data_IF_640408252059
#
_entry.id   IF_640408252059
#
_cell.length_a   1.000
_cell.length_b   1.000
_cell.length_c   1.000
_cell.angle_alpha   90.00
_cell.angle_beta   90.00
_cell.angle_gamma   90.00
#
_symmetry.space_group_name_H-M   'P 1'
#
loop_
_entity.id
_entity.type
_entity.pdbx_description
1 polymer ?
#
# COMPACT_ATOMS: atom_id res chain seq x y z
N UNK A 1 50.64 48.65 -4.84
CA UNK A 1 49.88 49.33 -6.04
C UNK A 1 49.05 48.36 -7.38
N UNK A 2 47.46 48.18 -7.27
CA UNK A 2 46.96 47.23 -8.36
C UNK A 2 47.35 45.70 -8.29
N UNK A 3 46.74 44.75 -8.04
CA UNK A 3 45.48 44.15 -8.73
C UNK A 3 45.21 43.62 -10.18
N UNK A 4 45.05 42.45 -10.24
CA UNK A 4 45.01 41.50 -11.84
C UNK A 4 44.27 40.16 -11.68
N UNK A 5 43.31 40.10 -10.80
CA UNK A 5 42.01 39.35 -11.26
C UNK A 5 42.73 37.77 -11.56
N UNK A 6 42.21 36.95 -10.73
CA UNK A 6 42.46 35.35 -10.87
C UNK A 6 40.97 35.18 -11.25
N UNK A 7 40.75 34.52 -12.71
CA UNK A 7 39.71 34.10 -12.86
C UNK A 7 39.04 32.23 -12.69
N UNK A 8 38.71 32.14 -11.18
CA UNK A 8 38.47 30.79 -11.22
C UNK A 8 38.05 29.45 -12.06
N UNK A 9 38.11 28.98 -12.58
CA UNK A 9 36.81 28.20 -13.37
C UNK A 9 36.50 26.95 -12.55
N UNK A 10 35.65 27.45 -11.98
CA UNK A 10 34.51 26.59 -11.17
C UNK A 10 33.79 25.99 -11.44
N UNK A 11 33.18 24.88 -12.36
CA UNK A 11 32.26 24.03 -13.14
C UNK A 11 33.08 22.56 -13.45
N UNK A 12 33.07 21.77 -12.87
CA UNK A 12 32.37 20.30 -13.08
C UNK A 12 32.59 19.74 -11.47
N UNK A 13 31.57 19.85 -10.65
CA UNK A 13 31.11 18.63 -10.06
C UNK A 13 30.79 17.90 -10.98
N UNK A 14 30.85 16.58 -9.87
CA UNK A 14 30.22 15.19 -10.70
C UNK A 14 28.50 15.34 -10.18
N UNK A 15 27.95 15.36 -11.23
CA UNK A 15 26.45 15.29 -11.67
C UNK A 15 25.87 13.75 -10.60
N UNK A 16 25.68 14.50 -9.22
CA UNK A 16 24.64 13.17 -8.15
C UNK A 16 23.83 12.11 -9.17
N UNK A 17 24.11 11.02 -8.49
CA UNK A 17 23.89 9.84 -9.07
C UNK A 17 22.26 10.35 -9.10
N UNK A 18 21.45 10.35 -10.10
CA UNK A 18 19.58 10.31 -10.29
C UNK A 18 19.56 9.04 -9.11
N UNK A 19 19.71 8.58 -8.47
CA UNK A 19 18.68 7.76 -7.72
C UNK A 19 17.33 8.66 -7.94
N UNK A 20 16.30 8.09 -8.79
CA UNK A 20 14.87 8.41 -8.95
C UNK A 20 14.74 7.32 -7.39
N UNK A 21 14.55 7.89 -6.18
CA UNK A 21 14.08 7.09 -5.45
C UNK A 21 12.22 6.29 -5.79
N UNK A 22 12.79 4.92 -5.68
CA UNK A 22 11.78 4.27 -6.43
C UNK A 22 10.65 4.57 -5.28
N UNK A 23 9.56 5.59 -4.90
CA UNK A 23 8.73 6.24 -4.58
C UNK A 23 8.33 5.23 -3.23
N UNK A 24 9.10 5.70 -1.99
CA UNK A 24 9.00 4.92 -0.59
C UNK A 24 8.40 4.01 -0.13
N UNK A 25 8.76 3.34 -1.11
CA UNK A 25 8.37 1.65 -1.19
C UNK A 25 9.04 0.67 -0.41
N UNK A 26 8.58 0.35 0.48
CA UNK A 26 9.28 -0.34 1.91
C UNK A 26 8.81 -1.76 2.26
N UNK A 27 9.28 -2.79 2.88
CA UNK A 27 8.86 -3.94 2.86
C UNK A 27 8.01 -4.38 4.13
N UNK A 28 7.06 -4.91 3.74
CA UNK A 28 5.91 -4.98 4.98
C UNK A 28 5.63 -6.72 4.99
N UNK A 29 4.92 -6.74 5.88
CA UNK A 29 4.45 -8.53 6.12
C UNK A 29 3.39 -8.60 6.16
N UNK A 30 2.44 -9.57 5.25
CA UNK A 30 1.10 -9.27 5.72
C UNK A 30 0.80 -10.66 6.55
N UNK A 31 0.29 -10.04 7.20
CA UNK A 31 -0.51 -10.75 8.65
C UNK A 31 -1.61 -11.24 8.59
N UNK A 32 -2.81 -10.84 7.87
CA UNK A 32 -3.99 -11.28 7.16
C UNK A 32 -4.21 -10.71 5.73
N UNK A 33 -4.55 -11.82 4.72
CA UNK A 33 -5.24 -11.45 3.67
C UNK A 33 -6.58 -12.40 3.15
N UNK A 34 -7.75 -11.61 3.10
CA UNK A 34 -9.05 -12.49 3.12
C UNK A 34 -10.16 -11.69 2.67
N UNK A 35 -10.50 -12.56 1.33
CA UNK A 35 -12.28 -11.88 1.04
C UNK A 35 -13.09 -12.49 2.07
N UNK A 36 -14.16 -11.09 1.67
CA UNK A 36 -15.25 -10.78 2.51
C UNK A 36 -16.20 -10.49 1.93
N UNK A 37 -17.26 -10.82 2.86
CA UNK A 37 -19.09 -10.02 1.85
C UNK A 37 -19.60 -9.35 2.86
N UNK A 38 -20.25 -8.46 1.85
CA UNK A 38 -20.94 -7.61 2.49
C UNK A 38 -22.70 -7.46 1.96
N UNK A 39 -23.73 -7.12 2.59
CA UNK A 39 -24.71 -6.83 1.99
C UNK A 39 -25.20 -5.40 1.58
N UNK A 40 -25.53 -4.81 0.51
CA UNK A 40 -25.74 -3.46 0.16
C UNK A 40 -27.50 -3.62 -0.49
N UNK A 41 -28.07 -2.48 0.32
CA UNK A 41 -29.51 -2.42 0.03
C UNK A 41 -29.14 -1.61 -0.95
N UNK A 42 -29.49 -2.20 -2.41
CA UNK A 42 -30.08 -1.49 -4.11
C UNK A 42 -31.33 -0.96 -4.45
N UNK A 43 -32.23 -1.70 -3.41
CA UNK A 43 -33.47 -1.09 -3.81
C UNK A 43 -34.96 -1.18 -3.06
N UNK A 44 -35.61 -0.87 -2.00
CA UNK A 44 -37.04 -0.56 -1.51
C UNK A 44 -38.13 -1.18 -2.26
N UNK A 45 -38.92 -2.41 -1.82
CA UNK A 45 -40.17 -2.34 -2.17
C UNK A 45 -41.56 -2.70 -1.18
N UNK A 46 -41.99 -2.24 -0.64
CA UNK A 46 -43.15 -1.23 -0.17
C UNK A 46 -42.88 -1.64 1.45
N UNK A 47 -41.54 -0.85 1.65
CA UNK A 47 -40.86 -1.19 3.17
C UNK A 47 -39.66 -2.39 3.30
N UNK A 48 -39.64 -3.52 1.99
CA UNK A 48 -38.97 -4.23 2.05
C UNK A 48 -37.94 -3.72 1.57
N UNK A 49 -36.45 -3.98 1.95
CA UNK A 49 -35.05 -3.85 1.03
C UNK A 49 -34.88 -5.23 0.86
N UNK A 50 -34.29 -5.02 -0.61
CA UNK A 50 -33.69 -5.68 -1.58
C UNK A 50 -32.00 -5.77 -1.44
N UNK A 51 -31.38 -6.78 -1.07
CA UNK A 51 -30.31 -6.88 -0.69
C UNK A 51 -29.33 -7.18 -2.04
N UNK A 52 -28.16 -7.23 -2.24
CA UNK A 52 -26.88 -7.70 -3.05
C UNK A 52 -26.03 -7.63 -2.53
N UNK A 53 -25.00 -8.97 -2.36
CA UNK A 53 -23.88 -8.96 -2.02
C UNK A 53 -22.95 -8.61 -2.27
N UNK A 54 -21.85 -7.67 -2.12
CA UNK A 54 -20.60 -6.85 -2.39
C UNK A 54 -19.43 -7.66 -2.39
N UNK A 55 -18.59 -8.03 -3.11
CA UNK A 55 -17.30 -8.65 -1.97
C UNK A 55 -16.43 -7.61 -1.91
N UNK A 56 -15.75 -8.08 -1.12
CA UNK A 56 -14.41 -6.72 -0.40
C UNK A 56 -13.48 -7.64 -0.05
N UNK A 57 -11.88 -6.87 -0.13
CA UNK A 57 -10.84 -7.77 0.55
C UNK A 57 -10.26 -6.92 1.61
N UNK A 58 -9.95 -7.66 2.47
CA UNK A 58 -9.17 -6.59 3.84
C UNK A 58 -7.95 -7.59 3.81
N UNK A 59 -6.74 -6.68 4.08
CA UNK A 59 -5.24 -6.95 4.14
C UNK A 59 -4.76 -5.85 5.78
N UNK A 60 -4.46 -7.16 6.53
CA UNK A 60 -3.44 -6.63 7.23
C UNK A 60 -1.81 -6.61 7.40
N UNK A 61 -1.20 -5.18 7.31
CA UNK A 61 0.39 -5.55 7.28
C UNK A 61 0.96 -4.98 8.60
N UNK A 62 2.22 -5.77 8.62
CA UNK A 62 2.90 -5.03 9.47
C UNK A 62 4.30 -4.28 9.06
N UNK A 63 4.16 -3.02 9.14
CA UNK A 63 5.18 -2.27 8.47
C UNK A 63 6.03 -1.18 9.90
N UNK A 64 7.22 -0.89 10.04
CA UNK A 64 7.64 -0.04 10.47
C UNK A 64 7.05 -0.18 12.53
N UNK A 65 7.08 -1.50 12.66
CA UNK A 65 6.44 -1.45 14.14
C UNK A 65 5.12 -1.23 14.47
N UNK A 66 4.29 -0.53 12.88
CA UNK A 66 2.62 -0.45 13.24
C UNK A 66 2.36 -1.81 12.39
N UNK A 67 0.74 -1.76 12.84
CA UNK A 67 -0.45 -2.62 12.07
C UNK A 67 -1.18 -1.73 11.28
N UNK A 68 -1.25 -2.50 9.99
CA UNK A 68 -2.35 -1.16 9.29
C UNK A 68 -3.16 -2.12 8.69
N UNK A 69 -4.40 -2.09 9.09
CA UNK A 69 -5.63 -2.76 8.62
C UNK A 69 -6.54 -2.32 7.86
N UNK A 70 -6.36 -2.49 6.27
CA UNK A 70 -6.96 -1.87 4.90
C UNK A 70 -7.78 -2.69 4.22
N UNK A 71 -8.63 -2.00 3.47
CA UNK A 71 -9.61 -2.48 2.51
C UNK A 71 -9.58 -2.31 1.54
N UNK A 72 -10.23 -3.07 0.26
CA UNK A 72 -10.31 -3.10 -1.29
C UNK A 72 -11.83 -3.24 -1.31
N UNK A 73 -12.50 -2.19 -2.33
CA UNK A 73 -13.49 -2.79 -3.41
C UNK A 73 -12.97 -3.12 -4.81
N UNK A 74 -12.95 -4.55 -5.59
CA UNK A 74 -12.82 -4.56 -6.49
C UNK A 74 -13.80 -4.06 -7.43
N UNK A 75 -13.44 -3.29 -8.72
CA UNK A 75 -14.10 -2.60 -9.52
C UNK A 75 -15.02 -3.74 -10.60
N UNK A 76 -14.54 -5.08 -10.56
CA UNK A 76 -15.53 -6.31 -11.01
C UNK A 76 -14.99 -8.00 -10.45
N UNK A 77 -15.72 -8.39 -10.65
CA UNK A 77 -15.47 -9.68 -9.99
C UNK A 77 -14.78 -10.54 -10.12
N UNK A 78 -13.98 -10.19 -11.31
CA UNK A 78 -12.72 -11.06 -11.60
C UNK A 78 -11.79 -10.78 -10.88
N UNK A 79 -11.68 -9.64 -10.49
CA UNK A 79 -10.67 -8.95 -9.34
C UNK A 79 -10.02 -10.17 -8.24
N UNK A 80 -9.21 -10.45 -7.99
CA UNK A 80 -8.67 -11.76 -6.47
C UNK A 80 -7.50 -10.97 -6.12
N UNK A 81 -7.47 -11.25 -4.78
CA UNK A 81 -6.15 -11.40 -3.92
C UNK A 81 -4.70 -12.11 -4.75
N UNK A 82 -4.08 -11.79 -4.61
CA UNK A 82 -2.63 -12.61 -5.01
C UNK A 82 -3.16 -14.33 -4.37
N UNK A 83 -2.66 -15.08 -4.70
CA UNK A 83 -3.08 -16.76 -4.03
C UNK A 83 -1.89 -17.20 -3.00
N UNK A 84 -0.85 -16.09 -3.36
CA UNK A 84 0.53 -16.02 -2.28
C UNK A 84 0.35 -15.24 -1.06
N UNK A 85 -0.41 -14.06 -1.26
CA UNK A 85 -0.46 -13.38 -0.36
C UNK A 85 -1.04 -13.63 1.29
N UNK A 86 -0.16 -14.65 2.19
CA UNK A 86 -0.74 -15.48 3.37
C UNK A 86 -0.10 -14.94 4.25
N UNK A 87 -0.29 -15.21 5.99
CA UNK A 87 0.28 -14.83 6.58
C UNK A 87 1.78 -15.04 7.08
N UNK A 88 2.73 -13.66 7.36
CA UNK A 88 4.07 -14.26 6.77
C UNK A 88 4.83 -13.51 5.38
N UNK A 89 4.28 -13.55 4.39
CA UNK A 89 4.69 -13.35 3.31
C UNK A 89 5.29 -11.82 3.67
N UNK A 90 6.52 -11.43 2.98
CA UNK A 90 6.51 -10.26 2.80
C UNK A 90 6.76 -9.68 1.46
N UNK A 91 6.40 -8.51 1.43
CA UNK A 91 5.23 -7.90 0.23
C UNK A 91 6.14 -6.45 0.07
N UNK A 92 6.07 -6.14 -1.18
CA UNK A 92 6.53 -4.08 -1.22
C UNK A 92 5.01 -3.40 -1.30
N UNK A 93 5.20 -2.65 -0.31
CA UNK A 93 4.14 -1.31 -0.78
C UNK A 93 4.70 -0.18 0.29
N UNK A 94 3.72 0.80 0.01
CA UNK A 94 3.82 2.19 0.40
C UNK A 94 2.32 2.75 0.98
N UNK A 95 2.46 3.54 1.58
CA UNK A 95 1.66 3.89 2.33
C UNK A 95 1.20 5.89 1.90
N UNK A 96 0.35 6.09 1.38
CA UNK A 96 0.06 7.64 0.70
C UNK A 96 -1.36 8.05 1.56
N UNK A 97 -0.72 9.05 2.03
CA UNK A 97 -2.50 9.62 3.17
C UNK A 97 -3.49 8.27 3.51
N UNK A 98 -4.21 7.74 3.05
CA UNK A 98 -5.36 7.56 3.07
C UNK A 98 -5.19 5.84 2.44
N UNK A 99 -4.42 5.78 2.21
CA UNK A 99 -3.94 4.19 1.15
C UNK A 99 -3.03 3.82 1.05
N UNK A 100 -2.91 2.42 1.46
CA UNK A 100 -1.94 1.54 1.20
C UNK A 100 -1.79 1.27 0.07
N UNK A 101 -0.63 0.79 -0.98
CA UNK A 101 -0.14 0.37 -2.33
C UNK A 101 0.60 -0.94 -2.02
N UNK A 102 0.15 -1.93 -2.45
CA UNK A 102 0.71 -3.12 -2.30
C UNK A 102 0.94 -3.61 -3.58
N UNK A 103 2.22 -3.83 -3.68
CA UNK A 103 2.78 -4.02 -5.28
C UNK A 103 2.35 -6.39 -5.60
N UNK A 104 1.42 -6.23 -6.27
CA UNK A 104 1.65 -7.73 -6.72
C UNK A 104 2.72 -8.61 -7.46
N UNK A 105 2.82 -9.58 -7.67
CA UNK A 105 3.88 -10.03 -8.22
C UNK A 105 4.11 -9.48 -10.25
N UNK A 106 3.15 -9.73 -11.05
CA UNK A 106 3.31 -8.64 -12.51
C UNK A 106 3.56 -7.12 -11.92
N UNK A 107 4.25 -6.94 -10.96
CA UNK A 107 4.26 -5.28 -10.37
C UNK A 107 3.37 -4.33 -10.74
N UNK A 108 2.38 -4.45 -10.60
CA UNK A 108 0.65 -4.07 -10.78
C UNK A 108 0.50 -3.43 -9.27
N UNK A 109 0.14 -2.32 -8.64
CA UNK A 109 -0.31 -2.01 -7.82
C UNK A 109 -1.47 -2.82 -7.27
N UNK A 110 -2.08 -2.80 -6.06
CA UNK A 110 -2.96 -2.80 -5.79
C UNK A 110 -3.10 -1.61 -4.52
N UNK A 111 -4.63 -0.63 -4.10
CA UNK A 111 -4.63 0.44 -3.94
C UNK A 111 -5.78 -0.60 -2.96
N UNK A 112 -5.27 -0.18 -1.43
CA UNK A 112 -5.88 -0.62 0.02
C UNK A 112 -6.90 0.89 -0.01
N UNK A 113 -7.71 0.79 1.13
CA UNK A 113 -8.00 2.33 2.05
C UNK A 113 -8.01 1.88 2.95
N UNK A 114 -6.93 2.62 3.99
CA UNK A 114 -6.33 2.61 5.46
C UNK A 114 -7.50 2.45 6.18
N UNK A 115 -8.23 1.45 6.54
CA UNK A 115 -9.61 1.78 7.82
C UNK A 115 -8.58 2.00 9.17
N UNK A 116 -7.58 1.41 9.46
CA UNK A 116 -6.79 1.23 11.07
C UNK A 116 -6.03 1.15 11.22
N UNK A 117 -5.15 2.24 12.02
CA UNK A 117 -3.17 2.19 12.39
C UNK A 117 -3.61 1.76 13.73
N UNK A 118 -2.66 0.93 13.89
CA UNK A 118 -2.29 0.41 15.76
C UNK A 118 -0.66 -0.02 15.71
N UNK A 119 0.10 0.32 16.90
CA UNK A 119 0.86 -0.49 17.43
C UNK A 119 1.01 -2.05 17.43
N UNK A 120 1.89 -2.14 16.15
CA UNK A 120 1.90 -4.14 16.02
C UNK A 120 2.54 -4.76 17.14
N UNK A 121 1.43 -5.90 17.90
CA UNK A 121 2.01 -6.48 18.79
C UNK A 121 3.63 -7.19 18.18
N UNK A 122 4.10 -7.30 19.39
CA UNK A 122 5.39 -8.05 19.13
C UNK A 122 5.63 -9.27 19.27
N UNK A 123 5.85 -9.33 17.98
CA UNK A 123 5.83 -10.51 17.16
C UNK A 123 6.48 -12.00 18.03
N UNK A 124 5.38 -12.81 18.47
CA UNK A 124 5.90 -14.00 19.43
C UNK A 124 7.05 -14.73 18.35
N UNK A 125 7.97 -15.19 18.94
CA UNK A 125 8.56 -16.48 17.92
C UNK A 125 7.70 -17.86 18.60
N UNK A 126 7.40 -18.09 17.83
CA UNK A 126 7.12 -19.47 17.63
C UNK A 126 8.16 -20.32 17.31
#
# INVERSE_FOLDING_TARGET
>A
MRRGLLVALFLLGPGAGSYAVESGYQPMTIVRAEQKMRDRVVAWVVDTPIYQQDVYFEVAVRVAGNLLEAEYEPDNLWETLPVFWKPGVKVQGRVQKRSLFLKRPNGVEMRFVILKRSAAPAEKAQ
#
